data_IF_828339229481
#
_entry.id   IF_828339229481
#
_cell.length_a   1.000
_cell.length_b   1.000
_cell.length_c   1.000
_cell.angle_alpha   90.00
_cell.angle_beta   90.00
_cell.angle_gamma   90.00
#
_symmetry.space_group_name_H-M   'P 1'
#
loop_
_entity.id
_entity.type
_entity.pdbx_description
1 polymer ?
#
# COMPACT_ATOMS: atom_id res chain seq x y z
N UNK A 1 -21.28 -0.28 -9.20
CA UNK A 1 -20.98 0.42 -7.99
C UNK A 1 -20.06 2.07 -8.60
N UNK A 2 -20.01 2.69 -7.63
CA UNK A 2 -18.82 3.94 -7.93
C UNK A 2 -17.99 3.83 -7.65
N UNK A 3 -17.20 2.61 -7.06
CA UNK A 3 -15.77 2.47 -7.52
C UNK A 3 -15.55 1.93 -8.81
N UNK A 4 -16.81 1.28 -9.39
CA UNK A 4 -16.72 0.69 -11.07
C UNK A 4 -16.96 2.13 -11.82
N UNK A 5 -17.78 3.01 -11.42
CA UNK A 5 -17.96 3.95 -12.49
C UNK A 5 -16.51 4.69 -12.71
N UNK A 6 -16.09 5.23 -11.67
CA UNK A 6 -14.61 5.92 -11.45
C UNK A 6 -13.63 5.02 -11.83
N UNK A 7 -13.81 3.67 -11.73
CA UNK A 7 -12.74 3.14 -12.86
C UNK A 7 -12.62 2.86 -14.30
N UNK A 8 -13.97 3.56 -14.92
CA UNK A 8 -14.37 3.95 -15.71
C UNK A 8 -13.81 4.91 -16.34
N UNK A 9 -14.09 5.92 -15.94
CA UNK A 9 -13.88 7.29 -16.22
C UNK A 9 -12.64 7.59 -16.16
N UNK A 10 -11.82 7.03 -15.14
CA UNK A 10 -10.23 7.30 -15.14
C UNK A 10 -9.45 6.11 -15.79
N UNK A 11 -9.90 5.32 -16.36
CA UNK A 11 -9.46 4.00 -16.96
C UNK A 11 -8.24 3.40 -16.59
N UNK A 12 -9.23 2.78 -15.05
CA UNK A 12 -7.99 2.92 -14.33
C UNK A 12 -7.60 1.07 -14.29
N UNK A 13 -6.32 0.74 -14.02
CA UNK A 13 -5.18 -0.28 -15.33
C UNK A 13 -5.43 -1.54 -14.22
N UNK A 14 -5.49 -1.32 -12.88
CA UNK A 14 -5.39 -2.14 -11.69
C UNK A 14 -5.86 -1.83 -10.11
N UNK A 15 -6.89 -2.65 -9.68
CA UNK A 15 -7.27 -2.89 -8.33
C UNK A 15 -6.12 -3.20 -7.36
N UNK A 16 -5.93 -2.84 -6.30
CA UNK A 16 -5.22 -3.05 -5.15
C UNK A 16 -5.98 -3.03 -4.01
N UNK A 17 -6.10 -4.66 -2.92
CA UNK A 17 -7.01 -4.64 -2.46
C UNK A 17 -5.99 -4.94 -0.82
N UNK A 18 -6.63 -4.14 0.47
CA UNK A 18 -5.62 -4.40 1.62
C UNK A 18 -6.45 -5.38 2.73
N UNK A 19 -6.24 -6.57 2.54
CA UNK A 19 -7.26 -7.88 3.06
C UNK A 19 -7.06 -8.14 4.15
N UNK A 20 -7.39 -8.52 5.51
CA UNK A 20 -7.38 -9.34 5.77
C UNK A 20 -7.93 -10.29 5.51
N UNK A 21 -7.30 -12.28 5.56
CA UNK A 21 -7.34 -13.29 5.07
C UNK A 21 -8.51 -13.69 6.01
N UNK A 22 -9.85 -14.08 5.90
CA UNK A 22 -10.72 -14.58 6.33
C UNK A 22 -12.35 -13.54 5.81
N UNK A 23 -13.08 -14.37 4.67
CA UNK A 23 -14.47 -14.03 4.92
C UNK A 23 -14.70 -12.29 4.20
N UNK A 24 -14.09 -11.73 2.96
CA UNK A 24 -14.49 -10.37 2.81
C UNK A 24 -15.08 -11.02 1.92
N UNK A 25 -16.74 -10.97 1.96
CA UNK A 25 -17.48 -10.38 0.60
C UNK A 25 -17.70 -9.47 -0.24
N UNK A 26 -16.46 -8.67 -0.10
CA UNK A 26 -16.44 -7.16 -0.96
C UNK A 26 -15.30 -7.93 -1.55
N UNK A 27 -14.04 -9.30 -1.94
CA UNK A 27 -13.39 -9.62 -2.47
C UNK A 27 -14.17 -10.67 -3.50
N UNK A 28 -15.10 -11.71 -2.89
CA UNK A 28 -16.11 -12.45 -3.95
C UNK A 28 -16.57 -11.57 -4.74
N UNK A 29 -17.50 -10.44 -4.28
CA UNK A 29 -18.20 -9.88 -5.33
C UNK A 29 -17.84 -8.47 -5.80
N UNK A 30 -16.88 -7.92 -5.29
CA UNK A 30 -15.67 -6.79 -6.12
C UNK A 30 -14.79 -7.48 -6.98
N UNK A 31 -14.44 -8.55 -6.76
CA UNK A 31 -13.55 -9.03 -7.90
C UNK A 31 -14.12 -9.29 -9.62
N UNK A 32 -15.29 -9.81 -9.05
CA UNK A 32 -16.03 -10.57 -10.13
C UNK A 32 -16.50 -8.78 -11.29
N UNK A 33 -17.23 -7.97 -10.54
CA UNK A 33 -17.36 -6.98 -11.17
C UNK A 33 -16.22 -6.33 -12.11
N UNK A 34 -15.03 -6.22 -11.54
CA UNK A 34 -13.97 -5.70 -11.94
C UNK A 34 -13.46 -6.86 -12.92
N UNK A 35 -13.75 -8.17 -12.83
CA UNK A 35 -12.89 -9.10 -13.66
C UNK A 35 -13.88 -8.67 -15.60
N UNK A 36 -15.30 -8.47 -15.28
CA UNK A 36 -16.16 -8.17 -16.30
C UNK A 36 -15.75 -6.63 -16.78
N UNK A 37 -14.84 -6.09 -16.35
CA UNK A 37 -14.29 -4.87 -16.84
C UNK A 37 -12.54 -5.01 -17.66
N UNK A 38 -12.20 -6.13 -17.69
CA UNK A 38 -10.70 -6.49 -17.65
C UNK A 38 -9.91 -5.82 -16.55
N UNK A 39 -10.40 -5.92 -15.74
CA UNK A 39 -9.25 -4.67 -15.21
C UNK A 39 -8.81 -6.06 -13.94
N UNK A 40 -7.24 -5.99 -13.79
CA UNK A 40 -6.77 -7.30 -13.09
C UNK A 40 -7.20 -6.96 -11.01
N UNK A 41 -7.14 -7.39 -10.26
CA UNK A 41 -7.51 -7.29 -9.08
C UNK A 41 -6.19 -7.94 -8.53
N UNK A 42 -5.15 -7.37 -7.42
CA UNK A 42 -4.46 -7.86 -6.37
C UNK A 42 -4.94 -7.72 -4.74
N UNK A 43 -4.43 -8.41 -4.18
CA UNK A 43 -4.73 -8.75 -2.34
C UNK A 43 -3.19 -8.66 -2.43
N UNK A 44 -3.48 -8.05 -0.90
CA UNK A 44 -2.44 -8.12 0.09
C UNK A 44 -2.98 -8.88 1.32
N UNK A 45 -2.63 -10.21 1.84
CA UNK A 45 -3.09 -10.36 2.76
C UNK A 45 -2.13 -10.78 4.60
N UNK A 46 -2.64 -10.36 5.23
CA UNK A 46 -2.02 -10.79 6.81
C UNK A 46 -2.56 -12.18 6.88
N UNK A 47 -1.62 -13.50 7.24
CA UNK A 47 -2.18 -14.62 7.84
C UNK A 47 -2.33 -15.89 6.71
N UNK A 48 -1.87 -15.87 5.66
CA UNK A 48 -1.78 -17.03 4.68
C UNK A 48 -3.29 -17.54 4.56
N UNK A 49 -3.20 -18.14 3.23
CA UNK A 49 -3.05 -19.47 2.23
C UNK A 49 -3.12 -18.65 1.24
N UNK A 50 -3.82 -18.27 0.37
CA UNK A 50 -3.57 -17.18 -1.13
C UNK A 50 -3.98 -16.05 -1.44
N UNK A 51 -2.77 -15.60 -1.04
CA UNK A 51 -1.81 -15.05 -2.03
C UNK A 51 -0.10 -14.37 -1.19
N UNK A 52 0.87 -14.73 -2.14
CA UNK A 52 1.91 -14.66 -1.11
C UNK A 52 2.36 -13.19 -1.74
N UNK A 53 3.64 -12.62 -1.12
CA UNK A 53 4.07 -11.85 -1.63
C UNK A 53 4.25 -11.23 -3.60
N UNK A 54 4.15 -10.55 -3.60
CA UNK A 54 3.82 -10.55 -5.68
C UNK A 54 5.17 -9.13 -5.86
N UNK A 55 5.52 -9.03 -6.81
CA UNK A 55 5.55 -7.73 -7.66
C UNK A 55 5.12 -7.72 -8.93
N UNK A 56 4.35 -6.06 -9.20
CA UNK A 56 3.89 -6.08 -10.26
C UNK A 56 4.60 -4.99 -11.11
N UNK A 57 4.68 -5.18 -12.36
CA UNK A 57 5.45 -3.78 -12.98
C UNK A 57 3.93 -3.54 -14.28
N UNK A 58 4.12 -2.38 -13.95
CA UNK A 58 3.20 -1.24 -14.58
C UNK A 58 3.90 -0.57 -15.57
N UNK A 59 3.95 -0.73 -16.77
CA UNK A 59 4.46 0.43 -17.83
C UNK A 59 4.03 1.91 -18.09
N UNK A 60 4.90 2.90 -18.05
CA UNK A 60 4.18 4.09 -17.57
C UNK A 60 5.03 5.22 -19.01
N UNK A 61 4.50 6.20 -19.68
CA UNK A 61 4.82 6.63 -20.19
C UNK A 61 6.55 7.10 -20.32
N UNK A 62 7.04 7.50 -21.45
CA UNK A 62 8.58 7.59 -21.11
C UNK A 62 9.43 6.17 -20.93
N UNK A 63 8.90 5.13 -21.09
CA UNK A 63 9.65 3.85 -20.51
C UNK A 63 9.87 3.74 -19.30
N UNK A 64 9.03 4.43 -18.17
CA UNK A 64 9.22 4.50 -16.85
C UNK A 64 8.48 3.18 -16.54
N UNK A 65 8.64 2.60 -15.29
CA UNK A 65 7.84 2.05 -14.34
C UNK A 65 7.38 2.28 -13.22
N UNK A 66 6.51 1.62 -13.13
CA UNK A 66 5.63 1.57 -11.40
C UNK A 66 6.05 0.27 -11.44
N UNK A 67 6.92 0.05 -9.94
CA UNK A 67 6.30 -1.30 -8.97
C UNK A 67 6.16 -1.40 -8.54
N UNK A 68 4.51 -2.09 -8.03
CA UNK A 68 3.87 -2.26 -7.17
C UNK A 68 4.27 -3.52 -6.50
N UNK A 69 4.55 -3.41 -5.36
CA UNK A 69 5.58 -4.28 -4.24
C UNK A 69 4.14 -5.38 -3.26
N UNK A 70 3.36 -6.15 -3.28
CA UNK A 70 2.60 -6.64 -1.97
C UNK A 70 3.38 -7.40 -1.37
N UNK A 71 3.63 -7.41 -0.14
CA UNK A 71 4.17 -7.91 1.45
C UNK A 71 3.07 -8.42 2.17
N UNK A 72 3.11 -9.34 2.52
CA UNK A 72 2.49 -10.36 3.81
C UNK A 72 3.55 -9.53 5.25
N UNK A 73 2.49 -8.86 5.70
CA UNK A 73 3.07 -8.00 6.86
C UNK A 73 2.88 -9.38 7.98
N UNK A 74 1.84 -10.52 8.08
CA UNK A 74 1.65 -11.32 9.12
C UNK A 74 2.59 -11.97 9.72
N UNK A 75 3.88 -12.59 8.76
CA UNK A 75 5.30 -12.75 9.50
C UNK A 75 6.09 -11.78 10.42
N UNK A 76 6.01 -10.64 10.09
CA UNK A 76 6.40 -9.58 10.75
C UNK A 76 5.62 -9.06 12.21
N UNK A 77 4.29 -9.98 12.22
CA UNK A 77 4.08 -9.79 13.80
C UNK A 77 4.92 -10.61 14.86
N UNK A 78 5.12 -11.71 14.02
CA UNK A 78 6.30 -12.77 14.93
C UNK A 78 7.20 -11.98 15.89
N UNK A 79 7.55 -10.90 15.46
CA UNK A 79 8.58 -9.84 16.04
C UNK A 79 8.39 -9.82 17.62
N UNK A 80 7.13 -10.24 17.93
CA UNK A 80 6.32 -9.40 19.04
C UNK A 80 6.57 -10.82 20.49
N UNK A 81 7.12 -11.80 20.54
CA UNK A 81 7.20 -12.65 20.90
C UNK A 81 8.29 -12.91 22.08
N UNK A 82 9.44 -12.98 21.29
CA UNK A 82 10.89 -13.43 22.17
C UNK A 82 11.85 -12.08 22.19
N UNK A 83 11.17 -11.12 21.29
CA UNK A 83 12.40 -10.38 21.26
C UNK A 83 14.01 -10.61 20.01
N UNK A 84 13.64 -11.75 18.99
CA UNK A 84 14.55 -12.85 18.30
C UNK A 84 13.30 -12.83 16.70
N UNK A 85 13.97 -12.37 15.88
CA UNK A 85 13.07 -12.41 14.80
C UNK A 85 13.24 -13.71 14.55
N UNK A 86 11.93 -14.66 14.01
CA UNK A 86 11.88 -15.75 13.14
C UNK A 86 12.38 -15.79 11.97
N UNK A 87 12.42 -17.23 11.62
CA UNK A 87 13.23 -17.41 10.41
C UNK A 87 11.96 -16.87 9.16
N UNK A 88 10.80 -16.78 9.45
CA UNK A 88 9.69 -16.46 8.36
C UNK A 88 9.60 -15.00 8.72
N UNK A 89 10.13 -14.18 9.17
CA UNK A 89 10.64 -12.58 9.59
C UNK A 89 11.68 -12.24 8.14
N UNK A 90 12.70 -12.92 8.63
CA UNK A 90 13.75 -12.83 8.12
C UNK A 90 13.85 -12.82 6.84
N UNK A 91 13.13 -14.01 6.17
CA UNK A 91 13.26 -14.40 5.17
C UNK A 91 12.09 -13.18 4.47
N UNK A 92 11.28 -12.76 5.00
CA UNK A 92 10.14 -11.93 4.75
C UNK A 92 10.96 -10.55 4.25
N UNK A 93 11.63 -9.95 5.10
CA UNK A 93 12.62 -8.94 5.36
C UNK A 93 13.70 -8.80 4.16
N UNK A 94 14.52 -10.27 3.59
CA UNK A 94 15.28 -10.62 2.82
C UNK A 94 14.60 -10.94 1.14
N UNK A 95 13.59 -11.25 0.90
CA UNK A 95 12.78 -11.26 0.21
C UNK A 95 12.41 -9.54 -0.39
N UNK A 96 11.77 -8.63 0.26
CA UNK A 96 11.49 -7.14 0.11
C UNK A 96 13.09 -7.02 -0.34
N UNK A 97 14.13 -6.87 0.48
CA UNK A 97 15.23 -5.73 -0.10
C UNK A 97 15.33 -6.39 -1.15
N UNK A 98 15.69 -7.62 -1.36
CA UNK A 98 15.95 -8.62 -2.80
C UNK A 98 15.30 -7.70 -3.92
N UNK A 99 14.16 -7.77 -3.74
CA UNK A 99 12.71 -7.13 -4.69
C UNK A 99 13.21 -5.58 -5.02
N UNK A 100 13.37 -5.21 -4.34
CA UNK A 100 14.06 -3.66 -3.79
C UNK A 100 14.66 -3.24 -4.56
N UNK A 101 15.54 -3.72 -4.30
CA UNK A 101 17.01 -3.73 -4.74
C UNK A 101 17.35 -4.32 -6.46
N UNK A 102 16.67 -4.63 -7.44
CA UNK A 102 16.21 -5.01 -8.25
C UNK A 102 16.28 -3.76 -9.28
N UNK A 103 16.11 -2.93 -8.95
CA UNK A 103 15.61 -1.60 -9.91
C UNK A 103 16.24 -0.19 -9.45
N UNK A 104 16.68 0.42 -9.84
CA UNK A 104 17.31 1.65 -9.98
C UNK A 104 16.45 2.60 -10.29
N UNK A 105 15.69 3.89 -9.99
CA UNK A 105 15.00 5.30 -10.54
C UNK A 105 13.65 4.74 -11.25
N UNK A 106 13.02 3.73 -10.58
CA UNK A 106 11.35 3.53 -11.13
C UNK A 106 10.62 4.55 -9.65
N UNK A 107 9.30 4.40 -9.92
CA UNK A 107 8.18 4.48 -9.08
C UNK A 107 8.29 3.15 -8.06
N UNK A 108 8.65 3.56 -6.98
CA UNK A 108 8.07 2.18 -6.09
C UNK A 108 6.92 2.36 -4.80
N UNK A 109 5.89 1.54 -4.85
CA UNK A 109 4.58 1.50 -3.99
C UNK A 109 4.79 0.44 -3.53
N UNK A 110 5.23 0.04 -2.38
CA UNK A 110 4.73 -0.98 -1.63
C UNK A 110 3.50 -0.98 -0.86
N UNK A 111 2.74 -2.74 -0.97
CA UNK A 111 1.53 -2.59 -0.29
C UNK A 111 1.39 -3.64 0.85
N UNK A 112 1.23 -3.45 2.15
CA UNK A 112 0.95 -4.22 3.05
C UNK A 112 -0.22 -4.45 4.17
N UNK A 113 -0.77 -5.43 4.89
CA UNK A 113 -1.91 -5.39 5.78
C UNK A 113 -1.34 -4.01 6.67
N UNK A 114 -0.54 -4.50 7.75
CA UNK A 114 -0.21 -3.81 8.91
C UNK A 114 0.54 -1.80 8.47
N UNK A 115 0.29 -1.46 8.89
CA UNK A 115 0.81 0.31 9.04
C UNK A 115 1.87 0.15 10.09
N UNK A 116 3.17 0.69 9.09
CA UNK A 116 4.32 0.71 9.92
C UNK A 116 4.45 2.61 10.57
N UNK A 117 3.54 3.22 10.25
CA UNK A 117 3.39 4.07 11.45
C UNK A 117 2.61 4.05 12.56
N UNK A 118 2.77 4.93 13.23
CA UNK A 118 1.95 5.23 14.60
C UNK A 118 2.25 6.23 14.86
N UNK A 119 0.96 7.27 14.91
CA UNK A 119 1.33 8.61 15.62
C UNK A 119 0.46 8.79 16.93
N UNK A 120 0.60 7.85 17.46
CA UNK A 120 -0.56 7.83 19.02
C UNK A 120 1.11 7.50 19.87
N UNK A 121 1.21 8.65 20.80
CA UNK A 121 2.45 8.72 21.38
C UNK A 121 2.70 7.32 22.67
N UNK A 122 1.19 7.09 22.85
CA UNK A 122 1.45 5.46 23.89
C UNK A 122 1.75 4.40 23.41
N UNK A 123 1.81 4.43 22.43
CA UNK A 123 1.92 3.18 21.32
C UNK A 123 3.26 2.82 20.32
N UNK A 124 3.55 3.95 19.98
CA UNK A 124 4.77 4.36 19.69
C UNK A 124 6.13 3.25 20.09
N UNK A 125 6.18 3.17 21.05
CA UNK A 125 7.81 2.53 21.51
C UNK A 125 7.78 1.31 20.91
N UNK A 126 6.76 0.31 20.88
CA UNK A 126 6.09 -1.24 20.34
C UNK A 126 6.20 -0.76 19.14
N UNK A 127 5.45 -0.60 18.10
CA UNK A 127 5.34 -0.43 16.55
C UNK A 127 6.04 0.39 15.98
N UNK A 128 7.28 1.21 16.46
CA UNK A 128 8.35 1.74 15.91
C UNK A 128 9.57 1.04 16.07
N UNK A 129 9.69 -0.19 16.81
CA UNK A 129 11.03 -0.81 16.56
C UNK A 129 11.22 -2.20 15.67
N UNK A 130 9.40 -2.44 15.99
CA UNK A 130 9.50 -3.98 15.19
C UNK A 130 9.40 -3.17 13.92
N UNK A 131 8.85 -2.85 12.78
CA UNK A 131 9.23 -2.13 11.23
C UNK A 131 10.17 -0.94 11.27
N UNK A 132 11.20 -0.73 12.31
CA UNK A 132 12.27 0.11 11.92
C UNK A 132 13.27 -0.36 10.66
N UNK A 133 13.48 -2.29 10.52
CA UNK A 133 13.77 -2.14 9.75
C UNK A 133 13.54 -2.31 7.84
N UNK A 134 12.00 -2.08 8.19
CA UNK A 134 11.22 -1.95 7.10
C UNK A 134 11.21 -0.67 6.52
N UNK A 135 11.51 0.27 7.79
CA UNK A 135 11.56 2.22 7.16
C UNK A 135 12.78 2.29 6.66
N UNK A 136 14.09 0.97 6.97
CA UNK A 136 15.63 1.55 6.93
C UNK A 136 14.96 1.01 5.35
N UNK A 137 14.99 -0.40 5.06
CA UNK A 137 14.93 -0.75 3.16
C UNK A 137 14.28 0.05 2.58
N UNK A 138 13.52 0.78 2.98
CA UNK A 138 12.38 1.85 2.25
C UNK A 138 12.84 2.97 2.05
N UNK A 139 14.12 3.49 2.53
CA UNK A 139 14.50 4.69 2.43
C UNK A 139 15.82 4.49 1.85
N UNK A 140 16.31 3.39 1.99
CA UNK A 140 17.74 2.57 1.03
C UNK A 140 17.33 2.67 -0.15
N UNK A 141 16.11 2.03 -0.42
CA UNK A 141 15.73 1.95 -2.09
C UNK A 141 15.19 3.22 -2.22
N UNK A 142 14.80 3.83 -1.86
CA UNK A 142 13.85 5.34 -2.32
C UNK A 142 12.34 4.66 -2.71
N UNK A 143 11.74 3.76 -1.68
CA UNK A 143 10.22 4.01 -1.70
C UNK A 143 9.44 5.25 -1.55
N UNK A 144 8.41 5.22 -2.66
CA UNK A 144 7.49 6.20 -2.52
C UNK A 144 6.34 6.25 -1.75
N UNK A 145 5.88 5.19 -2.32
CA UNK A 145 4.26 5.41 -1.04
C UNK A 145 4.63 3.64 -0.63
N UNK A 146 3.78 3.66 0.61
CA UNK A 146 3.38 2.49 1.48
C UNK A 146 2.13 2.12 1.45
N UNK A 147 1.52 1.23 1.74
CA UNK A 147 0.02 1.57 1.09
C UNK A 147 -0.60 0.37 2.55
N UNK A 148 -1.29 0.77 3.30
CA UNK A 148 -1.66 -0.31 4.51
C UNK A 148 -3.03 -0.14 4.65
N UNK A 149 -3.42 -1.13 5.79
CA UNK A 149 -5.19 -0.90 6.24
C UNK A 149 -4.50 0.32 7.47
N UNK A 150 -5.72 1.20 7.74
CA UNK A 150 -5.67 1.93 8.86
C UNK A 150 -4.45 2.35 9.84
N UNK A 151 -4.25 2.70 10.67
CA UNK A 151 -3.80 3.49 11.77
C UNK A 151 -4.08 4.70 12.18
N UNK A 152 -3.03 5.29 13.07
CA UNK A 152 -3.49 6.52 13.91
C UNK A 152 -3.20 7.83 13.43
N UNK A 153 -2.66 8.49 12.26
CA UNK A 153 -1.91 9.14 11.98
C UNK A 153 -2.94 9.29 10.73
N UNK A 154 -4.20 9.20 10.65
CA UNK A 154 -4.89 9.61 9.49
C UNK A 154 -4.94 8.94 7.97
N UNK A 155 -5.05 9.21 7.49
CA UNK A 155 -5.30 8.50 6.22
C UNK A 155 -3.78 8.44 5.04
N UNK A 156 -3.00 9.97 5.32
CA UNK A 156 -2.16 10.83 4.48
C UNK A 156 -0.94 11.12 5.67
N UNK A 157 0.04 10.01 5.94
CA UNK A 157 1.17 10.70 6.74
C UNK A 157 2.39 10.74 5.75
N UNK A 158 3.17 11.74 5.79
CA UNK A 158 4.22 12.36 5.10
C UNK A 158 5.64 12.12 6.11
N UNK A 159 6.96 11.17 5.27
CA UNK A 159 8.12 11.24 6.49
C UNK A 159 9.46 10.77 5.61
N UNK A 160 9.65 12.35 5.51
CA UNK A 160 10.95 12.61 4.29
C UNK A 160 10.13 12.78 3.21
N UNK A 161 10.30 12.11 2.25
CA UNK A 161 9.88 11.46 0.90
C UNK A 161 9.14 10.27 0.40
N UNK A 162 8.52 9.91 1.26
CA UNK A 162 7.55 9.09 1.42
C UNK A 162 6.28 9.24 1.92
N UNK A 163 5.13 8.82 1.55
CA UNK A 163 3.70 8.93 1.78
C UNK A 163 3.80 8.00 2.60
N UNK A 164 3.11 7.44 3.39
CA UNK A 164 2.28 6.14 4.29
C UNK A 164 0.58 6.73 4.32
N UNK A 165 0.37 5.78 3.30
CA UNK A 165 -1.28 5.89 3.04
C UNK A 165 -2.20 4.95 4.14
N UNK A 166 -3.45 4.92 4.71
CA UNK A 166 -3.63 4.58 5.62
C UNK A 166 -5.40 4.39 5.29
N UNK A 167 -5.52 2.95 4.65
CA UNK A 167 -7.15 2.74 3.96
C UNK A 167 -8.07 2.52 5.36
N UNK A 168 -9.18 3.46 4.83
CA UNK A 168 -10.03 3.70 5.93
C UNK A 168 -10.50 2.26 6.22
N UNK A 169 -10.40 1.46 7.43
CA UNK A 169 -10.99 0.21 8.52
C UNK A 169 -12.53 0.61 7.97
N UNK A 170 -13.72 -0.51 7.47
CA UNK A 170 -14.88 -0.58 7.65
C UNK A 170 -15.55 -1.11 8.72
N UNK A 171 -16.47 0.32 9.32
CA UNK A 171 -16.79 0.13 10.31
C UNK A 171 -16.03 0.94 11.59
N UNK A 172 -14.80 1.16 11.38
CA UNK A 172 -14.40 2.86 12.25
C UNK A 172 -15.22 3.82 12.18
N UNK A 173 -14.83 3.97 13.48
CA UNK A 173 -16.48 5.32 13.59
C UNK A 173 -15.75 6.65 12.99
N UNK A 174 -14.77 6.62 12.06
CA UNK A 174 -14.11 7.60 11.38
C UNK A 174 -15.44 7.63 9.81
N UNK A 175 -16.72 8.57 9.99
CA UNK A 175 -17.51 8.82 8.84
C UNK A 175 -16.58 9.03 7.34
N UNK A 176 -16.34 8.51 6.82
CA UNK A 176 -15.34 8.30 5.42
C UNK A 176 -15.17 7.28 4.70
N UNK A 177 -16.29 5.96 4.68
CA UNK A 177 -16.75 4.93 3.78
C UNK A 177 -16.04 5.34 2.39
N UNK A 178 -15.35 5.30 1.60
CA UNK A 178 -14.65 5.26 0.69
C UNK A 178 -13.62 4.22 -0.04
N UNK A 179 -13.06 4.84 -1.20
CA UNK A 179 -11.75 4.09 -1.70
C UNK A 179 -10.71 5.08 -1.84
N UNK A 180 -9.80 4.92 -2.31
CA UNK A 180 -8.53 5.96 -3.31
C UNK A 180 -8.67 5.29 -4.25
N UNK A 181 -8.14 6.42 -5.06
CA UNK A 181 -7.74 6.53 -6.66
C UNK A 181 -6.49 6.96 -6.35
N UNK A 182 -5.47 6.29 -7.20
CA UNK A 182 -4.39 6.70 -7.28
C UNK A 182 -3.63 6.49 -8.61
N UNK A 183 -3.35 7.98 -9.03
CA UNK A 183 -3.00 8.34 -10.12
C UNK A 183 -1.52 8.77 -10.36
N UNK A 184 -0.94 8.00 -10.91
CA UNK A 184 0.98 7.62 -10.86
C UNK A 184 0.92 8.37 -12.16
N UNK A 185 2.11 9.37 -12.39
CA UNK A 185 2.33 9.83 -13.38
C UNK A 185 4.27 10.14 -13.50
N UNK A 186 4.90 10.41 -14.57
CA UNK A 186 6.73 10.39 -14.12
C UNK A 186 7.06 10.71 -13.63
N UNK A 187 6.32 11.73 -12.64
CA UNK A 187 7.25 13.01 -11.64
C UNK A 187 6.10 12.87 -10.54
N UNK A 188 5.09 12.88 -10.23
CA UNK A 188 4.57 12.90 -8.91
C UNK A 188 3.18 11.78 -9.00
N UNK A 189 2.92 11.42 -8.13
CA UNK A 189 1.58 10.95 -7.29
C UNK A 189 0.67 11.17 -6.87
N UNK A 190 -0.84 10.97 -7.47
CA UNK A 190 -2.03 11.91 -6.77
C UNK A 190 -3.11 10.69 -6.09
N UNK A 191 -2.96 10.81 -4.73
CA UNK A 191 -3.92 10.10 -4.04
C UNK A 191 -5.44 10.84 -3.54
N UNK A 192 -6.51 10.29 -4.07
CA UNK A 192 -7.62 10.90 -4.21
C UNK A 192 -8.27 10.23 -2.92
N UNK A 193 -9.03 10.64 -1.90
CA UNK A 193 -10.41 9.57 -1.31
C UNK A 193 -11.39 10.03 -1.89
N UNK A 194 -12.25 8.82 -2.15
CA UNK A 194 -13.18 8.90 -2.71
C UNK A 194 -14.21 8.81 -1.99
N UNK A 195 -15.45 9.09 -1.41
CA UNK A 195 -16.26 8.39 0.20
C UNK A 195 -17.47 7.82 -1.32
N UNK A 196 -18.20 7.08 -0.56
CA UNK A 196 -19.52 6.40 -1.19
C UNK A 196 -20.58 7.29 -2.00
N UNK A 197 -20.69 8.65 -1.99
CA UNK A 197 -21.34 9.46 -2.82
C UNK A 197 -20.37 9.96 -4.00
N UNK A 198 -19.48 9.20 -4.19
CA UNK A 198 -17.94 9.70 -5.46
C UNK A 198 -17.52 10.79 -5.42
N UNK A 199 -17.65 11.34 -3.96
CA UNK A 199 -16.89 12.86 -3.60
C UNK A 199 -15.47 12.97 -3.43
N UNK A 200 -14.57 13.73 -4.28
CA UNK A 200 -13.34 13.63 -3.51
C UNK A 200 -13.70 14.49 -2.16
N UNK A 201 -12.94 14.15 -0.90
CA UNK A 201 -13.40 14.45 0.64
C UNK A 201 -11.25 14.61 0.97
N UNK A 202 -10.60 14.06 0.55
CA UNK A 202 -9.26 14.35 0.55
C UNK A 202 -8.36 14.31 -0.48
N UNK A 203 -7.30 14.61 -0.58
CA UNK A 203 -6.02 14.63 -1.39
C UNK A 203 -4.75 14.58 -1.01
N UNK A 204 -3.93 13.20 -1.48
CA UNK A 204 -2.32 13.89 -1.41
C UNK A 204 -1.68 14.04 -2.55
N UNK A 205 -0.62 14.43 -2.49
CA UNK A 205 0.47 14.44 -3.55
C UNK A 205 1.96 14.24 -3.49
N UNK A 206 2.82 13.09 -3.58
CA UNK A 206 3.95 13.00 -3.80
C UNK A 206 4.69 12.64 -5.01
N UNK A 207 5.84 13.49 -4.71
CA UNK A 207 6.71 13.38 -5.90
C UNK A 207 7.94 12.15 -5.97
N UNK A 208 8.11 11.99 -7.37
CA UNK A 208 9.27 11.00 -7.25
C UNK A 208 10.66 11.11 -6.78
N UNK A 209 10.65 10.36 -6.13
CA UNK A 209 12.42 10.76 -5.39
C UNK A 209 13.32 10.75 -6.25
N UNK A 210 14.24 11.76 -6.19
CA UNK A 210 15.49 11.72 -7.33
C UNK A 210 15.13 12.71 -8.58
N UNK A 211 14.06 13.05 -8.73
CA UNK A 211 13.00 13.56 -9.80
C UNK A 211 12.83 15.37 -9.25
N UNK A 212 13.79 16.01 -8.24
CA UNK A 212 13.45 17.66 -8.13
C UNK A 212 12.92 18.37 -9.88
N UNK A 213 11.73 19.24 -9.46
CA UNK A 213 11.81 20.13 -10.75
C UNK A 213 12.70 20.96 -10.85
N UNK A 214 13.46 20.54 -11.80
CA UNK A 214 14.33 21.66 -12.50
C UNK A 214 13.42 23.04 -12.86
#
# INVERSE_FOLDING_TARGET
MKMESTAKVYEVKLVLDVARFGDDPLWQNGSLHFQALNIPWYSTTSHGQIVSNFLKKVKMPYDQILEIVGVDTGPLEDLLHDGKMSNSSREQITWLEQTLARTSNNWKIVVGYDPLVDCNEVRTTKTTKIYEPLRHIFEKYTVNAYVSTGGSCGHFHHDNSMIYIQNPIPGDQTNLDGFFLHRVSPLEMETLLINLDGKVVQRSVVHQHGREAM
#
